data_IF_179729362924
#
_entry.id   IF_179729362924
#
_cell.length_a   1.000
_cell.length_b   1.000
_cell.length_c   1.000
_cell.angle_alpha   90.00
_cell.angle_beta   90.00
_cell.angle_gamma   90.00
#
_symmetry.space_group_name_H-M   'P 1'
#
loop_
_entity.id
_entity.type
_entity.pdbx_description
1 polymer ?
#
# COMPACT_ATOMS: atom_id res chain seq x y z
N UNK A 1 38.27 4.64 9.67
CA UNK A 1 37.98 5.19 11.14
C UNK A 1 36.81 6.79 10.81
N UNK A 2 35.52 6.36 10.41
CA UNK A 2 34.85 7.47 9.69
C UNK A 2 33.27 6.46 9.73
N UNK A 3 32.93 5.85 10.88
CA UNK A 3 31.83 5.28 11.02
C UNK A 3 31.33 5.98 12.19
N UNK A 4 30.95 7.31 12.18
CA UNK A 4 30.60 8.02 13.54
C UNK A 4 29.50 7.56 13.89
N UNK A 5 29.47 7.36 15.73
CA UNK A 5 28.60 6.97 16.39
C UNK A 5 27.00 7.77 15.60
N UNK A 6 26.15 6.85 15.34
CA UNK A 6 24.55 6.84 14.98
C UNK A 6 24.33 5.94 16.23
N UNK A 7 24.14 6.65 17.34
CA UNK A 7 23.24 6.17 18.47
C UNK A 7 21.64 5.33 17.89
N UNK A 8 21.59 5.00 18.28
CA UNK A 8 19.72 4.31 18.28
C UNK A 8 19.07 5.49 17.62
N UNK A 9 18.32 5.10 16.25
CA UNK A 9 17.49 6.14 16.06
C UNK A 9 15.87 6.04 16.84
N UNK A 10 16.09 6.71 18.24
CA UNK A 10 15.29 6.76 19.30
C UNK A 10 14.08 7.80 18.55
N UNK A 11 12.72 7.18 18.69
CA UNK A 11 11.44 7.75 18.23
C UNK A 11 11.54 9.29 19.30
N UNK A 12 11.20 10.42 18.70
CA UNK A 12 11.47 11.62 18.93
C UNK A 12 9.69 12.01 19.94
N UNK A 13 9.39 11.62 21.28
CA UNK A 13 8.32 11.86 22.10
C UNK A 13 7.79 13.32 21.46
N UNK A 14 8.38 14.37 21.28
CA UNK A 14 8.26 15.50 21.21
C UNK A 14 7.65 15.40 19.72
N UNK A 15 8.52 14.43 18.50
CA UNK A 15 8.19 14.87 17.08
C UNK A 15 6.86 14.47 16.93
N UNK A 16 6.36 13.27 18.26
CA UNK A 16 5.56 12.00 17.68
C UNK A 16 4.43 12.97 18.01
N UNK A 17 4.12 13.37 19.19
CA UNK A 17 3.09 14.34 19.43
C UNK A 17 2.72 15.22 18.63
N UNK A 18 3.48 16.56 17.97
CA UNK A 18 3.07 17.04 17.06
C UNK A 18 2.82 16.67 15.99
N UNK A 19 3.54 15.53 15.51
CA UNK A 19 2.75 14.91 14.22
C UNK A 19 1.37 13.99 14.44
N UNK A 20 1.01 13.80 15.68
CA UNK A 20 -0.27 13.20 16.00
C UNK A 20 -1.27 14.63 16.33
N UNK A 21 -0.62 15.63 17.01
CA UNK A 21 -1.99 16.49 16.52
C UNK A 21 -2.02 17.13 15.11
N UNK A 22 -0.93 17.13 14.45
CA UNK A 22 -1.29 17.32 13.06
C UNK A 22 -2.11 16.36 12.43
N UNK A 23 -2.40 15.27 12.67
CA UNK A 23 -2.73 14.05 11.82
C UNK A 23 -3.83 13.98 12.87
N UNK A 24 -4.73 14.86 13.84
CA UNK A 24 -6.21 14.66 14.76
C UNK A 24 -6.44 15.71 13.59
N UNK A 25 -5.62 17.17 13.87
CA UNK A 25 -6.01 18.24 13.49
C UNK A 25 -6.92 17.93 11.41
N UNK A 26 -5.58 17.21 10.85
CA UNK A 26 -6.20 17.13 9.19
C UNK A 26 -7.03 16.03 8.67
N UNK A 27 -6.95 14.96 10.04
CA UNK A 27 -8.37 14.26 9.84
C UNK A 27 -9.71 14.79 10.29
N UNK A 28 -9.62 15.72 11.42
CA UNK A 28 -10.72 16.51 11.96
C UNK A 28 -11.10 17.59 10.96
N UNK A 29 -10.27 17.72 10.34
CA UNK A 29 -10.95 18.90 9.17
C UNK A 29 -11.74 17.91 7.59
N UNK A 30 -10.63 17.54 7.26
CA UNK A 30 -10.98 16.92 5.85
C UNK A 30 -12.59 15.34 5.84
N UNK A 31 -12.21 15.04 7.13
CA UNK A 31 -13.41 13.86 7.53
C UNK A 31 -15.04 14.53 6.89
N UNK A 32 -15.18 15.44 7.99
CA UNK A 32 -16.06 16.23 7.81
C UNK A 32 -16.61 16.71 6.05
N UNK A 33 -15.63 17.28 5.87
CA UNK A 33 -15.61 17.68 4.73
C UNK A 33 -15.65 16.79 3.32
N UNK A 34 -14.96 15.13 3.37
CA UNK A 34 -15.47 14.11 2.97
C UNK A 34 -16.73 13.59 3.09
N UNK A 35 -17.06 13.84 3.95
CA UNK A 35 -18.52 13.33 4.60
C UNK A 35 -19.48 14.60 3.69
N UNK A 36 -19.38 15.49 3.78
CA UNK A 36 -20.16 16.67 3.00
C UNK A 36 -19.97 16.47 1.95
N UNK A 37 -19.19 16.30 1.15
CA UNK A 37 -19.14 16.14 -0.55
C UNK A 37 -19.02 14.74 -1.07
N UNK A 38 -20.04 14.01 0.04
CA UNK A 38 -20.37 12.41 -0.49
C UNK A 38 -21.48 12.38 -1.86
N UNK A 39 -22.28 13.66 -1.19
CA UNK A 39 -23.85 13.30 -2.31
C UNK A 39 -23.10 14.18 -3.48
N UNK A 40 -21.66 14.73 -3.97
CA UNK A 40 -21.12 15.08 -5.03
C UNK A 40 -20.55 14.39 -5.95
N UNK A 41 -20.34 12.63 -5.20
CA UNK A 41 -19.99 11.71 -5.91
C UNK A 41 -18.68 11.12 -5.75
N UNK A 42 -18.13 9.58 -6.16
CA UNK A 42 -17.31 9.22 -5.64
C UNK A 42 -15.52 10.53 -6.16
N UNK A 43 -15.66 11.01 -7.31
CA UNK A 43 -14.70 11.70 -7.52
C UNK A 43 -14.09 13.17 -6.90
N UNK A 44 -15.25 13.32 -5.77
CA UNK A 44 -14.85 14.77 -4.84
C UNK A 44 -14.13 14.11 -3.97
N UNK A 45 -14.89 13.14 -2.99
CA UNK A 45 -14.98 12.39 -2.28
C UNK A 45 -13.07 11.71 -2.39
N UNK A 46 -12.96 11.45 -3.44
CA UNK A 46 -11.06 10.53 -3.92
C UNK A 46 -10.50 11.86 -3.85
N UNK A 47 -10.94 12.77 -4.59
CA UNK A 47 -10.22 14.17 -4.18
C UNK A 47 -9.39 14.71 -2.82
N UNK A 48 -10.41 14.43 -1.82
CA UNK A 48 -10.23 14.94 -0.55
C UNK A 48 -9.12 14.03 0.43
N UNK A 49 -9.77 12.44 0.01
CA UNK A 49 -8.89 11.67 0.53
C UNK A 49 -7.59 11.51 0.37
N UNK A 50 -7.16 11.64 -1.29
CA UNK A 50 -5.85 12.10 -1.61
C UNK A 50 -4.89 13.16 -1.16
N UNK A 51 -5.64 13.90 -0.80
CA UNK A 51 -5.07 15.10 0.01
C UNK A 51 -4.92 14.60 1.32
N UNK A 52 -5.80 13.94 2.45
CA UNK A 52 -5.32 13.34 3.15
C UNK A 52 -4.14 12.30 3.39
N UNK A 53 -4.24 11.31 2.35
CA UNK A 53 -3.16 10.55 2.09
C UNK A 53 -1.77 11.08 2.31
N UNK A 54 -2.17 12.09 1.27
CA UNK A 54 -0.56 12.89 0.95
C UNK A 54 -0.19 13.71 2.41
N UNK A 55 -0.80 13.89 3.39
CA UNK A 55 -0.60 14.70 4.13
C UNK A 55 -0.59 13.85 5.36
N UNK A 56 -1.31 11.98 5.47
CA UNK A 56 -0.32 11.23 5.97
C UNK A 56 1.17 10.86 5.78
N UNK A 57 0.99 10.70 4.30
CA UNK A 57 3.11 10.32 3.90
C UNK A 57 3.85 11.47 4.51
N UNK A 58 3.51 13.01 4.36
CA UNK A 58 4.06 13.68 4.92
C UNK A 58 4.65 13.69 6.42
N UNK A 59 3.55 13.82 7.48
CA UNK A 59 3.61 13.51 8.27
C UNK A 59 4.67 12.17 8.60
N UNK A 60 4.33 11.24 8.28
CA UNK A 60 5.24 9.60 8.21
C UNK A 60 6.34 10.38 7.89
N UNK A 61 7.03 11.05 7.05
CA UNK A 61 8.15 11.86 6.36
C UNK A 61 8.54 10.72 5.45
N UNK A 62 7.35 10.05 4.67
CA UNK A 62 7.92 8.93 3.42
C UNK A 62 8.26 9.50 2.65
N UNK A 63 9.62 9.18 1.89
CA UNK A 63 9.77 9.54 0.61
C UNK A 63 9.85 8.31 -0.49
N UNK A 64 9.32 8.69 -1.52
CA UNK A 64 9.35 7.18 -2.49
C UNK A 64 9.78 7.50 -3.56
N UNK A 65 10.31 6.49 -3.81
CA UNK A 65 11.75 5.86 -5.05
C UNK A 65 10.32 4.83 -6.29
N UNK A 66 10.03 5.67 -7.29
CA UNK A 66 9.51 4.71 -7.68
C UNK A 66 10.30 3.64 -9.30
N UNK A 67 9.93 2.95 -9.42
CA UNK A 67 10.60 2.11 -10.77
C UNK A 67 9.29 1.82 -11.78
N UNK A 68 9.34 1.73 -13.02
CA UNK A 68 8.26 1.51 -13.67
C UNK A 68 7.63 2.58 -13.37
N UNK A 69 6.47 2.89 -13.98
CA UNK A 69 4.99 3.49 -14.12
C UNK A 69 3.52 2.63 -13.77
N UNK A 70 2.69 3.24 -12.74
CA UNK A 70 1.49 2.36 -12.90
C UNK A 70 1.04 2.63 -14.17
N UNK A 71 0.25 1.31 -14.68
CA UNK A 71 -0.62 1.47 -15.78
C UNK A 71 -1.36 2.48 -16.48
N UNK A 72 -2.00 3.29 -15.16
CA UNK A 72 -2.97 4.08 -15.73
C UNK A 72 -4.05 4.03 -16.40
N UNK A 73 -4.61 3.03 -17.16
CA UNK A 73 -5.90 2.95 -17.31
C UNK A 73 -6.74 1.91 -16.47
N UNK A 74 -7.37 2.63 -16.30
CA UNK A 74 -9.11 2.05 -15.78
C UNK A 74 -9.25 0.65 -15.83
N UNK A 75 -9.66 0.12 -14.46
CA UNK A 75 -10.44 -1.36 -14.59
C UNK A 75 -8.61 -2.73 -13.95
N UNK A 76 -7.58 -1.67 -13.60
CA UNK A 76 -6.19 -2.37 -13.11
C UNK A 76 -6.53 -2.94 -11.75
N UNK A 77 -6.31 -4.07 -11.75
CA UNK A 77 -5.80 -4.89 -10.54
C UNK A 77 -4.24 -5.28 -9.81
N UNK A 78 -4.06 -4.15 -9.49
CA UNK A 78 -2.67 -4.03 -8.86
C UNK A 78 -2.85 -4.79 -7.60
N UNK A 79 -1.03 -5.28 -7.58
CA UNK A 79 -0.97 -6.76 -6.79
C UNK A 79 0.17 -6.31 -5.89
N UNK A 80 -0.07 -6.57 -5.06
CA UNK A 80 1.33 -6.05 -3.85
C UNK A 80 1.34 -6.62 -2.99
N UNK A 81 2.74 -6.59 -2.06
CA UNK A 81 2.81 -7.22 -1.14
C UNK A 81 2.76 -6.12 -0.39
N UNK A 82 2.44 -6.66 1.43
CA UNK A 82 2.39 -6.00 2.50
C UNK A 82 3.07 -5.92 3.13
N UNK A 83 3.50 -4.57 3.70
CA UNK A 83 4.11 -4.52 4.88
C UNK A 83 3.88 -3.70 5.91
N UNK A 84 2.90 -2.61 5.85
CA UNK A 84 2.80 -1.84 6.64
C UNK A 84 1.52 -0.85 6.36
N UNK A 85 0.05 -0.81 7.29
CA UNK A 85 -0.55 0.13 7.02
C UNK A 85 -0.31 1.89 6.57
N UNK A 86 1.46 2.13 6.75
CA UNK A 86 2.11 3.19 5.28
C UNK A 86 1.86 3.00 3.61
N UNK A 87 1.56 1.25 3.47
CA UNK A 87 1.70 1.52 2.15
C UNK A 87 0.21 1.67 1.46
N UNK A 88 -0.72 1.95 2.11
CA UNK A 88 -1.98 2.60 1.75
C UNK A 88 -1.56 3.92 1.41
N UNK A 89 -1.40 4.60 1.56
CA UNK A 89 -1.26 6.40 1.35
C UNK A 89 0.23 6.59 0.35
N UNK A 90 1.06 5.50 0.45
CA UNK A 90 1.84 5.56 -0.93
C UNK A 90 1.44 4.88 -2.16
N UNK A 91 0.06 3.70 -2.04
CA UNK A 91 -0.36 3.17 -3.54
C UNK A 91 -1.27 3.69 -4.03
N UNK A 92 -1.97 4.51 -2.49
CA UNK A 92 -3.30 5.72 -2.98
C UNK A 92 -2.57 6.72 -4.26
N UNK A 93 -1.76 7.33 -3.59
CA UNK A 93 -1.25 8.33 -4.19
C UNK A 93 0.16 8.43 -5.65
N UNK A 94 -0.04 7.01 -5.85
CA UNK A 94 0.54 6.69 -7.15
C UNK A 94 -0.48 5.42 -8.06
N UNK A 95 -1.61 4.78 -7.75
CA UNK A 95 -1.70 4.30 -8.72
C UNK A 95 -3.33 5.07 -8.75
N UNK A 96 -3.92 5.72 -7.65
CA UNK A 96 -4.86 6.68 -8.05
C UNK A 96 -6.22 4.98 -7.68
N UNK A 97 -5.84 3.79 -7.21
CA UNK A 97 -6.75 2.97 -6.84
C UNK A 97 -7.54 3.04 -5.67
N UNK A 98 -8.53 2.18 -5.50
CA UNK A 98 -9.15 1.64 -4.15
C UNK A 98 -8.39 0.31 -3.76
N UNK A 99 -8.82 -0.02 -2.25
CA UNK A 99 -8.13 -1.07 -1.61
C UNK A 99 -9.32 -1.96 -1.72
N UNK A 100 -8.99 -3.46 -1.51
CA UNK A 100 -9.27 -4.41 -1.19
C UNK A 100 -8.73 -4.62 0.32
N UNK A 101 -9.94 -5.01 1.24
CA UNK A 101 -9.48 -5.16 2.87
C UNK A 101 -9.92 -6.18 3.48
N UNK A 102 -9.53 -6.65 4.57
CA UNK A 102 -11.02 -7.34 5.42
C UNK A 102 -11.73 -6.58 5.90
N UNK A 103 -12.56 -7.22 6.00
CA UNK A 103 -14.07 -6.54 6.54
C UNK A 103 -13.94 -5.99 7.96
N UNK A 104 -12.75 -6.76 9.07
CA UNK A 104 -12.36 -6.82 10.24
C UNK A 104 -12.00 -5.42 10.37
N UNK A 105 -11.52 -4.73 9.52
CA UNK A 105 -10.76 -3.25 9.37
C UNK A 105 -12.09 -2.48 9.22
N UNK A 106 -13.63 -2.88 8.42
CA UNK A 106 -14.62 -1.75 8.85
C UNK A 106 -15.09 -1.17 9.87
N UNK A 107 -14.71 -1.91 10.66
CA UNK A 107 -15.46 -1.77 12.67
C UNK A 107 -13.73 -0.78 13.15
N UNK A 108 -12.74 -0.39 12.79
CA UNK A 108 -12.16 0.32 13.47
C UNK A 108 -12.40 1.71 13.26
N UNK A 109 -12.20 2.12 14.80
CA UNK A 109 -12.57 3.42 14.88
C UNK A 109 -11.76 4.34 14.05
N UNK A 110 -12.20 5.51 13.56
CA UNK A 110 -11.62 6.48 12.68
C UNK A 110 -10.95 5.64 11.02
N UNK A 111 -10.71 4.60 11.26
CA UNK A 111 -9.65 4.17 10.30
C UNK A 111 -10.72 3.41 9.28
N UNK A 112 -12.18 2.78 9.95
CA UNK A 112 -12.67 2.30 8.78
C UNK A 112 -13.94 3.30 8.65
N UNK A 113 -13.97 4.27 8.67
CA UNK A 113 -14.46 4.95 8.53
C UNK A 113 -13.89 5.93 7.21
N UNK A 114 -12.74 6.06 7.24
CA UNK A 114 -12.11 6.27 6.18
C UNK A 114 -12.04 5.74 4.86
N UNK A 115 -11.73 4.49 5.33
CA UNK A 115 -12.11 3.42 4.28
C UNK A 115 -13.04 2.96 3.38
N UNK A 116 -13.84 3.42 4.40
CA UNK A 116 -15.84 3.57 3.66
C UNK A 116 -15.56 4.40 2.87
N UNK A 117 -15.14 5.55 3.53
CA UNK A 117 -14.88 7.07 2.28
C UNK A 117 -14.83 6.15 1.55
N UNK A 118 -12.69 6.45 1.36
CA UNK A 118 -11.92 5.78 0.17
C UNK A 118 -12.83 4.49 -0.57
N UNK A 119 -13.84 4.45 0.01
CA UNK A 119 -14.56 2.90 -1.36
C UNK A 119 -13.88 1.79 -1.20
N UNK A 120 -12.93 1.86 -0.03
CA UNK A 120 -12.17 0.13 0.42
C UNK A 120 -13.55 -0.76 0.14
N UNK A 121 -12.85 -1.82 -0.85
CA UNK A 121 -13.95 -3.31 -0.72
C UNK A 121 -13.16 -3.76 0.32
N UNK A 122 -14.54 -4.03 1.20
CA UNK A 122 -14.38 -5.20 2.43
C UNK A 122 -14.84 -6.91 2.30
N UNK A 123 -13.67 -7.63 2.36
CA UNK A 123 -13.85 -9.02 1.70
C UNK A 123 -13.71 -9.62 3.36
N UNK A 124 -14.55 -10.72 3.60
CA UNK A 124 -14.95 -11.65 4.85
C UNK A 124 -14.22 -12.97 3.95
N UNK A 125 -13.69 -13.55 4.95
CA UNK A 125 -13.05 -15.08 4.82
C UNK A 125 -14.41 -16.28 5.28
N UNK A 126 -15.51 -15.37 4.84
CA UNK A 126 -16.24 -16.41 4.44
C UNK A 126 -16.69 -17.43 3.14
N UNK A 127 -16.67 -18.15 2.92
CA UNK A 127 -17.08 -19.62 1.65
C UNK A 127 -18.02 -19.09 1.14
N UNK A 128 -19.11 -18.72 1.98
CA UNK A 128 -20.84 -18.23 1.57
C UNK A 128 -20.64 -17.08 0.62
N UNK A 129 -20.10 -16.29 1.13
CA UNK A 129 -19.54 -14.62 0.80
C UNK A 129 -19.12 -14.28 -0.43
N UNK A 130 -17.76 -15.42 -0.75
CA UNK A 130 -16.70 -15.08 -1.71
C UNK A 130 -17.42 -14.98 -2.88
N UNK A 131 -18.49 -16.07 -3.14
CA UNK A 131 -18.61 -15.68 -5.03
C UNK A 131 -19.70 -14.06 -5.31
N UNK A 132 -20.05 -13.43 -3.83
CA UNK A 132 -20.83 -11.95 -3.77
C UNK A 132 -19.22 -10.68 -4.24
N UNK A 133 -18.21 -11.22 -2.98
CA UNK A 133 -17.07 -10.77 -3.24
C UNK A 133 -16.65 -10.36 -4.14
N UNK A 134 -16.55 -11.38 -5.26
CA UNK A 134 -16.04 -11.49 -6.30
C UNK A 134 -16.43 -10.93 -7.57
N UNK A 135 -17.78 -11.12 -7.51
CA UNK A 135 -18.80 -10.24 -8.23
C UNK A 135 -18.53 -8.79 -8.16
N UNK A 136 -18.73 -8.23 -6.90
CA UNK A 136 -18.56 -6.80 -6.67
C UNK A 136 -16.89 -6.39 -7.26
N UNK A 137 -15.84 -7.73 -6.73
CA UNK A 137 -15.00 -6.62 -7.29
C UNK A 137 -14.26 -6.83 -8.47
N UNK A 138 -15.28 -7.60 -9.56
CA UNK A 138 -15.27 -7.82 -11.14
C UNK A 138 -16.38 -6.72 -11.25
N UNK A 139 -17.29 -6.46 -11.19
CA UNK A 139 -17.88 -4.99 -11.46
C UNK A 139 -17.40 -4.02 -11.09
N UNK A 140 -16.64 -3.66 -10.04
CA UNK A 140 -16.24 -2.32 -9.72
C UNK A 140 -14.97 -2.15 -11.09
N UNK A 141 -14.19 -3.84 -11.44
CA UNK A 141 -13.23 -3.41 -12.07
C UNK A 141 -13.75 -3.27 -13.89
N UNK A 142 -14.66 -3.91 -14.18
CA UNK A 142 -15.48 -3.45 -15.27
C UNK A 142 -15.88 -1.74 -15.54
N UNK A 143 -16.73 -1.22 -14.46
CA UNK A 143 -16.75 -0.12 -14.49
C UNK A 143 -15.78 1.26 -14.33
N UNK A 144 -14.74 0.42 -14.30
CA UNK A 144 -13.28 0.92 -14.46
C UNK A 144 -12.73 2.00 -13.29
N UNK A 145 -12.96 1.58 -12.33
CA UNK A 145 -12.25 1.30 -10.87
C UNK A 145 -11.52 0.48 -11.16
N UNK A 146 -10.33 1.17 -10.40
CA UNK A 146 -8.65 0.59 -10.37
C UNK A 146 -8.86 0.16 -8.86
N UNK A 147 -8.47 -1.28 -8.42
CA UNK A 147 -8.12 -1.72 -7.25
C UNK A 147 -6.40 -1.88 -6.61
N UNK A 148 -5.95 -2.21 -5.55
CA UNK A 148 -4.88 -2.47 -4.92
C UNK A 148 -5.18 -3.43 -4.30
N UNK A 149 -5.33 -5.05 -4.33
CA UNK A 149 -4.74 -6.10 -3.77
C UNK A 149 -3.47 -7.08 -2.91
N UNK A 150 -3.83 -6.61 -1.68
CA UNK A 150 -2.37 -7.73 -0.79
C UNK A 150 -3.19 -8.66 -0.81
N UNK A 151 -2.56 -9.70 -1.61
CA UNK A 151 -2.88 -11.44 -1.55
C UNK A 151 -2.47 -12.37 -0.88
N UNK A 152 -1.56 -11.86 0.22
CA UNK A 152 -0.50 -12.52 1.34
C UNK A 152 -1.85 -12.75 2.28
N UNK A 153 -2.78 -11.60 2.63
CA UNK A 153 -4.22 -11.53 3.04
C UNK A 153 -3.66 -10.85 4.69
N UNK A 154 -2.50 -10.37 5.19
CA UNK A 154 -1.86 -9.99 6.37
C UNK A 154 -0.73 -9.23 6.04
N UNK A 155 -0.33 -8.41 6.72
CA UNK A 155 1.18 -8.06 6.17
C UNK A 155 2.21 -8.57 6.90
N UNK A 156 3.33 -8.34 6.34
CA UNK A 156 4.40 -9.01 6.66
C UNK A 156 5.94 -8.02 7.76
N UNK A 157 6.49 -8.60 7.80
CA UNK A 157 8.14 -8.10 8.38
C UNK A 157 9.04 -7.20 7.18
N UNK A 158 8.13 -7.58 6.17
CA UNK A 158 8.88 -6.42 4.89
C UNK A 158 10.26 -7.22 4.37
N UNK A 159 10.71 -7.97 4.90
CA UNK A 159 12.07 -8.65 4.01
C UNK A 159 11.42 -10.04 3.40
N UNK A 160 10.50 -10.73 3.40
CA UNK A 160 9.95 -11.63 2.90
C UNK A 160 8.59 -11.20 2.02
N UNK A 161 8.30 -11.84 1.26
CA UNK A 161 7.21 -11.86 0.61
C UNK A 161 6.56 -12.83 1.05
N UNK A 162 5.64 -13.02 1.49
CA UNK A 162 4.06 -14.48 1.99
C UNK A 162 4.29 -14.89 0.75
N UNK A 163 3.58 -15.96 0.63
CA UNK A 163 2.78 -16.35 -0.68
C UNK A 163 1.10 -16.22 -0.58
N UNK A 164 0.95 -15.65 -2.26
CA UNK A 164 0.03 -15.13 -2.55
C UNK A 164 -1.27 -16.32 -2.73
N UNK A 165 -2.40 -15.77 -1.96
CA UNK A 165 -3.41 -16.60 -1.67
C UNK A 165 -4.11 -16.69 -3.02
N UNK A 166 -4.06 -17.90 -4.04
CA UNK A 166 -4.70 -17.72 -5.15
C UNK A 166 -6.13 -18.00 -5.65
N UNK A 167 -6.33 -18.28 -4.36
CA UNK A 167 -8.14 -17.39 -4.34
C UNK A 167 -8.24 -16.50 -4.15
N UNK A 168 -7.75 -15.10 -4.29
CA UNK A 168 -8.12 -13.83 -4.80
C UNK A 168 -8.09 -13.50 -5.74
N UNK A 169 -7.23 -13.64 -6.54
CA UNK A 169 -7.25 -13.72 -8.38
C UNK A 169 -8.12 -14.76 -8.79
N UNK A 170 -9.09 -14.88 -8.07
CA UNK A 170 -10.47 -15.41 -8.76
C UNK A 170 -11.06 -14.26 -9.23
N UNK A 171 -11.12 -12.93 -9.15
CA UNK A 171 -11.65 -11.87 -9.91
C UNK A 171 -11.16 -11.80 -11.32
N UNK A 172 -9.55 -12.21 -11.53
CA UNK A 172 -9.42 -12.39 -12.55
C UNK A 172 -9.85 -13.66 -13.45
N UNK A 173 -10.62 -14.38 -13.12
CA UNK A 173 -11.32 -15.04 -13.91
C UNK A 173 -12.54 -14.86 -14.62
N UNK A 174 -13.18 -13.94 -15.50
CA UNK A 174 -13.78 -13.32 -15.68
C UNK A 174 -15.00 -14.33 -16.27
N UNK A 175 -16.01 -14.72 -16.55
CA UNK A 175 -16.33 -15.19 -17.64
C UNK A 175 -16.42 -14.83 -19.42
N UNK A 176 -16.39 -16.20 -20.15
CA UNK A 176 -16.10 -16.31 -21.24
C UNK A 176 -16.63 -15.00 -21.87
N UNK A 177 -15.62 -14.23 -22.36
CA UNK A 177 -16.23 -13.35 -23.16
C UNK A 177 -16.30 -11.61 -22.70
N UNK A 178 -16.06 -11.44 -21.21
CA UNK A 178 -16.23 -10.75 -20.42
C UNK A 178 -14.50 -9.87 -20.85
N UNK A 179 -14.24 -8.69 -20.82
CA UNK A 179 -13.07 -7.67 -20.63
C UNK A 179 -12.30 -8.18 -19.52
N UNK A 180 -11.33 -8.98 -19.38
CA UNK A 180 -10.43 -9.12 -18.35
C UNK A 180 -9.87 -8.50 -18.08
N UNK A 181 -9.54 -8.10 -16.66
CA UNK A 181 -8.84 -6.87 -15.78
C UNK A 181 -7.58 -7.00 -16.18
N UNK A 182 -6.91 -5.86 -16.16
CA UNK A 182 -4.93 -6.55 -16.73
C UNK A 182 -4.67 -6.47 -14.83
N UNK A 183 -3.74 -6.91 -14.89
CA UNK A 183 -3.17 -7.47 -13.48
C UNK A 183 -1.69 -6.70 -13.38
N UNK A 184 -1.76 -5.98 -12.76
CA UNK A 184 0.00 -5.51 -12.55
C UNK A 184 0.99 -5.68 -11.14
N UNK A 185 1.45 -6.74 -11.14
CA UNK A 185 2.84 -6.57 -10.12
C UNK A 185 3.25 -5.28 -9.10
N UNK A 186 3.11 -4.99 -8.55
CA UNK A 186 4.06 -3.97 -7.50
C UNK A 186 4.63 -4.37 -6.47
N UNK A 187 5.89 -4.12 -6.30
CA UNK A 187 6.98 -4.28 -5.19
C UNK A 187 6.70 -2.88 -4.10
N UNK A 188 6.71 -3.64 -2.66
CA UNK A 188 7.23 -2.00 -2.12
C UNK A 188 7.88 -2.80 -0.91
N UNK A 189 9.15 -1.83 -0.82
CA UNK A 189 9.89 -2.17 0.30
C UNK A 189 10.60 -1.07 1.38
N UNK A 190 10.55 -0.82 2.43
CA UNK A 190 11.40 0.02 3.05
C UNK A 190 12.63 0.06 3.42
N UNK A 191 14.02 1.08 2.47
CA UNK A 191 14.82 0.37 2.06
C UNK A 191 15.78 1.53 2.69
N UNK A 192 15.74 2.92 3.46
CA UNK A 192 16.78 3.65 3.93
C UNK A 192 16.05 4.45 4.51
N UNK A 193 16.55 5.01 5.50
CA UNK A 193 15.81 6.60 6.19
C UNK A 193 15.90 7.79 5.44
N UNK A 194 14.93 8.63 5.89
CA UNK A 194 14.69 9.45 4.97
C UNK A 194 15.81 10.57 4.75
N UNK A 195 16.98 10.76 5.05
CA UNK A 195 18.34 10.75 4.90
C UNK A 195 19.60 10.38 4.03
N UNK A 196 18.75 9.04 3.63
CA UNK A 196 19.32 8.25 2.65
C UNK A 196 20.47 6.68 3.69
N UNK A 197 20.39 7.06 5.15
CA UNK A 197 21.28 5.59 5.31
C UNK A 197 20.00 4.59 5.24
N UNK A 198 21.13 3.59 5.09
CA UNK A 198 20.38 2.13 4.65
C UNK A 198 19.88 1.89 6.36
N UNK A 199 18.65 1.00 6.00
CA UNK A 199 17.88 0.35 7.49
C UNK A 199 18.67 -0.70 7.21
N UNK A 200 18.98 -0.98 8.42
CA UNK A 200 18.63 -2.39 8.73
C UNK A 200 17.91 -2.89 9.48
N UNK A 201 17.97 -4.76 9.33
CA UNK A 201 17.20 -5.45 10.04
C UNK A 201 16.20 -5.41 11.29
N UNK A 202 16.63 -4.41 12.12
CA UNK A 202 15.92 -4.11 13.26
C UNK A 202 15.08 -2.78 13.06
N UNK A 203 15.79 -2.12 12.28
CA UNK A 203 15.27 -0.21 11.79
C UNK A 203 13.83 -0.58 10.89
N UNK A 204 14.37 -1.69 10.38
CA UNK A 204 12.97 -2.27 8.81
C UNK A 204 11.65 -2.37 9.82
N UNK A 205 11.77 -3.62 10.83
CA UNK A 205 10.96 -3.55 11.76
C UNK A 205 9.84 -2.59 12.31
N UNK A 206 10.43 -1.06 12.73
CA UNK A 206 10.16 -0.41 12.93
C UNK A 206 8.75 0.60 12.13
N UNK A 207 8.95 -0.16 10.74
CA UNK A 207 7.79 0.75 9.37
C UNK A 207 7.10 -0.61 9.06
N UNK A 208 7.36 -1.55 9.55
CA UNK A 208 6.57 -2.89 9.63
C UNK A 208 5.27 -3.30 10.52
N UNK A 209 4.43 -3.69 10.15
CA UNK A 209 3.26 -3.78 10.93
C UNK A 209 2.54 -4.61 10.83
N UNK A 210 2.70 -5.88 11.48
CA UNK A 210 2.29 -7.34 11.18
C UNK A 210 2.36 -7.92 12.74
N UNK A 211 2.00 -9.13 12.65
CA UNK A 211 1.65 -10.08 13.86
C UNK A 211 0.74 -9.53 14.52
N UNK A 212 0.52 -9.55 15.71
CA UNK A 212 -0.09 -9.26 17.15
C UNK A 212 0.20 -7.54 17.86
N UNK A 213 0.78 -6.86 16.94
CA UNK A 213 1.35 -5.40 17.06
C UNK A 213 0.25 -4.53 16.72
N UNK A 214 -0.05 -3.85 18.32
CA UNK A 214 -1.06 -2.98 18.20
C UNK A 214 -1.14 -1.84 17.17
N UNK A 215 -2.05 -1.10 16.53
CA UNK A 215 -1.85 -0.56 15.86
C UNK A 215 -1.44 1.82 16.42
N UNK A 216 -2.05 1.79 17.28
CA UNK A 216 -2.10 3.01 18.35
C UNK A 216 -0.09 3.31 18.83
N UNK A 217 -0.04 2.33 19.50
CA UNK A 217 1.27 2.51 20.05
C UNK A 217 2.48 2.81 18.45
N UNK A 218 2.10 1.28 17.82
CA UNK A 218 3.12 1.70 16.66
C UNK A 218 2.30 2.87 15.82
N UNK A 219 1.63 3.36 15.51
CA UNK A 219 2.02 4.71 14.85
C UNK A 219 1.84 5.35 15.65
N UNK A 220 2.01 5.78 16.86
CA UNK A 220 2.50 7.06 18.00
C UNK A 220 4.47 6.78 17.67
N UNK A 221 5.04 5.57 17.61
CA UNK A 221 6.55 5.38 17.31
C UNK A 221 6.84 5.84 16.12
N UNK A 222 6.38 5.69 14.85
CA UNK A 222 6.22 5.87 13.51
C UNK A 222 6.73 7.06 13.85
N UNK A 223 5.27 8.02 13.95
CA UNK A 223 5.53 9.40 13.56
C UNK A 223 6.25 10.38 14.96
N UNK A 224 7.54 9.49 16.04
CA UNK A 224 8.70 10.15 16.28
C UNK A 224 10.05 9.63 15.66
N UNK A 225 9.50 8.58 14.37
CA UNK A 225 10.61 8.54 13.50
C UNK A 225 11.14 9.50 12.29
N UNK A 226 12.01 9.43 11.80
CA UNK A 226 12.84 10.56 10.99
C UNK A 226 12.54 10.66 10.14
N UNK A 227 11.61 9.60 9.51
CA UNK A 227 11.09 8.75 8.03
C UNK A 227 11.83 7.92 7.47
N UNK A 228 11.18 7.34 6.10
CA UNK A 228 11.94 6.30 5.85
C UNK A 228 11.43 6.71 3.84
N UNK A 229 12.55 6.27 3.26
CA UNK A 229 12.66 5.59 2.09
C UNK A 229 12.36 4.61 1.49
N UNK A 230 10.58 4.40 0.92
CA UNK A 230 9.92 3.09 0.41
C UNK A 230 10.35 3.29 -1.54
N UNK A 231 10.81 1.85 -1.77
CA UNK A 231 10.56 1.89 -2.96
C UNK A 231 9.87 0.92 -3.22
N UNK A 232 9.09 1.63 -5.14
CA UNK A 232 7.89 0.89 -5.16
C UNK A 232 8.21 0.74 -6.74
N UNK A 233 7.84 -0.74 -6.87
CA UNK A 233 8.52 -0.92 -8.33
C UNK A 233 7.31 -1.72 -9.13
N UNK A 234 6.88 -0.92 -10.39
CA UNK A 234 5.92 -0.94 -10.92
C UNK A 234 6.39 -1.91 -12.07
N UNK A 235 6.04 -3.12 -11.77
CA UNK A 235 6.27 -4.48 -12.91
C UNK A 235 5.65 -4.39 -14.14
N UNK A 236 5.94 -5.34 -15.45
CA UNK A 236 5.10 -5.52 -16.31
C UNK A 236 3.72 -6.08 -16.25
N UNK A 237 2.37 -5.26 -16.90
CA UNK A 237 1.51 -5.68 -16.40
C UNK A 237 1.14 -6.96 -17.47
N UNK A 238 0.13 -7.74 -16.61
CA UNK A 238 -0.18 -9.06 -17.67
C UNK A 238 -1.70 -8.90 -17.89
N UNK A 239 -2.29 -10.17 -18.56
CA UNK A 239 -3.53 -10.56 -18.57
C UNK A 239 -3.48 -11.81 -18.05
N UNK A 240 -4.80 -11.97 -17.20
CA UNK A 240 -5.21 -13.23 -16.77
C UNK A 240 -5.07 -14.57 -17.59
N UNK A 241 -5.57 -14.08 -19.07
CA UNK A 241 -5.76 -15.42 -19.91
C UNK A 241 -4.37 -15.89 -20.45
N UNK A 242 -3.18 -14.74 -20.17
CA UNK A 242 -2.32 -15.34 -20.23
C UNK A 242 -1.84 -16.57 -19.70
N UNK A 243 -2.42 -17.17 -18.69
CA UNK A 243 -2.16 -18.18 -17.44
C UNK A 243 -3.25 -19.61 -17.17
N UNK A 244 -2.68 -20.37 -17.25
CA UNK A 244 -3.40 -21.38 -17.34
C UNK A 244 -4.32 -21.32 -15.93
N UNK A 245 -4.97 -20.43 -15.62
CA UNK A 245 -6.18 -19.95 -14.16
C UNK A 245 -4.88 -19.30 -13.32
N UNK A 246 -5.91 -18.80 -12.23
CA UNK A 246 -5.53 -18.42 -11.01
C UNK A 246 -4.35 -18.85 -10.60
N UNK A 247 -4.14 -20.45 -10.25
CA UNK A 247 -2.95 -20.47 -9.44
C UNK A 247 -1.07 -20.21 -10.11
N UNK A 248 -1.24 -20.17 -11.56
CA UNK A 248 -0.33 -19.64 -12.39
C UNK A 248 -0.44 -18.19 -12.28
N UNK A 249 -1.30 -17.50 -12.11
CA UNK A 249 -1.03 -15.85 -12.20
C UNK A 249 -0.93 -15.98 -10.98
N UNK A 250 -1.12 -16.02 -9.57
CA UNK A 250 -0.64 -16.11 -8.66
C UNK A 250 0.91 -15.74 -8.16
N UNK A 251 0.93 -17.19 -8.79
CA UNK A 251 2.72 -17.69 -8.59
C UNK A 251 3.35 -16.63 -9.11
N UNK A 252 3.02 -16.43 -10.80
CA UNK A 252 4.06 -15.32 -11.35
C UNK A 252 3.97 -13.97 -10.88
N UNK A 253 2.84 -13.17 -9.91
CA UNK A 253 2.71 -12.07 -9.35
C UNK A 253 3.70 -12.08 -8.26
N UNK A 254 3.61 -13.13 -7.79
CA UNK A 254 4.34 -13.36 -6.25
C UNK A 254 5.61 -13.52 -6.76
N UNK A 255 6.39 -14.55 -7.54
CA UNK A 255 7.76 -14.06 -7.66
C UNK A 255 8.36 -12.39 -8.44
N UNK A 256 7.47 -11.97 -9.26
CA UNK A 256 7.81 -10.56 -9.69
C UNK A 256 7.84 -9.70 -8.33
N UNK A 257 6.87 -9.59 -7.77
CA UNK A 257 6.75 -9.11 -6.28
C UNK A 257 8.16 -9.33 -5.41
N UNK A 258 8.26 -10.70 -4.95
CA UNK A 258 9.58 -11.26 -4.47
C UNK A 258 11.06 -11.01 -5.01
N UNK A 259 11.14 -10.85 -6.07
CA UNK A 259 12.61 -10.19 -6.72
C UNK A 259 12.07 -8.75 -7.10
N UNK A 260 11.12 -7.92 -6.95
CA UNK A 260 11.46 -6.63 -6.77
C UNK A 260 11.69 -6.21 -5.26
N UNK A 261 11.04 -6.38 -4.61
CA UNK A 261 11.65 -6.67 -3.17
C UNK A 261 12.66 -7.34 -2.89
N UNK A 262 13.50 -8.30 -2.85
CA UNK A 262 14.79 -8.98 -2.78
C UNK A 262 15.85 -7.88 -3.71
N UNK A 263 15.61 -7.60 -4.95
CA UNK A 263 16.46 -6.04 -5.41
C UNK A 263 16.29 -4.76 -4.82
N UNK A 264 15.59 -4.71 -4.43
CA UNK A 264 15.37 -3.15 -3.63
C UNK A 264 16.26 -3.68 -2.25
N UNK A 265 16.33 -4.60 -1.50
CA UNK A 265 16.77 -4.41 -0.42
C UNK A 265 18.29 -5.11 -0.82
N UNK A 266 18.96 -5.63 -1.79
CA UNK A 266 20.24 -5.64 -2.40
C UNK A 266 20.83 -4.30 -2.24
N UNK A 267 20.19 -3.63 -3.34
CA UNK A 267 20.28 -2.48 -3.51
C UNK A 267 21.08 -1.73 -2.41
N UNK A 268 20.18 -1.69 -1.50
CA UNK A 268 20.24 -0.96 -0.01
C UNK A 268 21.98 -1.80 0.32
N UNK A 269 21.83 -2.69 0.68
CA UNK A 269 23.08 -3.64 1.48
C UNK A 269 24.65 -2.96 0.35
N UNK A 270 24.47 -3.02 -0.55
CA UNK A 270 25.56 -2.56 -1.77
C UNK A 270 25.53 -1.23 -2.08
N UNK A 271 24.64 -0.21 -1.62
CA UNK A 271 24.78 0.78 -2.13
C UNK A 271 24.82 1.17 -3.61
N UNK A 272 23.92 0.20 -4.17
CA UNK A 272 23.78 0.21 -5.84
C UNK A 272 22.82 1.56 -6.30
N UNK A 273 23.08 2.36 -7.02
CA UNK A 273 21.98 3.40 -7.14
C UNK A 273 20.85 3.19 -7.95
N UNK A 274 19.62 3.61 -7.87
CA UNK A 274 18.85 2.78 -8.80
C UNK A 274 18.75 3.97 -10.82
N UNK A 275 19.18 2.69 -11.45
CA UNK A 275 19.33 3.28 -12.78
C UNK A 275 18.42 4.28 -13.37
N UNK A 276 16.95 4.14 -12.78
CA UNK A 276 16.13 4.68 -13.42
C UNK A 276 14.56 5.32 -12.30
N UNK A 277 14.96 5.61 -11.30
CA UNK A 277 13.72 5.64 -10.24
C UNK A 277 13.60 7.21 -10.24
N UNK A 278 11.88 7.43 -10.39
CA UNK A 278 11.67 8.78 -10.36
C UNK A 278 11.63 8.91 -8.59
N UNK A 279 11.90 10.04 -8.10
CA UNK A 279 11.79 10.71 -6.67
C UNK A 279 10.46 11.27 -6.40
N UNK A 280 9.53 10.75 -5.85
CA UNK A 280 8.34 11.09 -5.57
C UNK A 280 8.22 11.74 -4.31
N UNK A 281 8.63 12.99 -3.92
CA UNK A 281 8.55 13.86 -2.78
C UNK A 281 6.99 14.70 -2.72
N UNK A 282 6.06 14.06 -1.37
CA UNK A 282 4.88 14.65 -1.40
C UNK A 282 4.65 15.93 -0.63
N UNK A 283 5.60 16.92 -1.42
CA UNK A 283 5.72 18.25 -1.40
C UNK A 283 4.77 19.09 -1.28
N UNK A 284 4.43 20.18 -0.58
CA UNK A 284 3.27 20.92 -0.71
C UNK A 284 2.98 21.30 -1.77
#
# INVERSE_FOLDING_TARGET
>A
DALGDAGPVAASGLRSAGRISLFLALTGVLLPVAVAAYPLGAPAVRRIALIWFRGVARLASLRVKVNGAPLGQTGTLYVSNHVSYLDIPVLALLTDAAFVAKDDVRDWPLFGLCAKIYRTLFIRRDAREALGQRAEMADRLAAGDSLVLFPEGTSSDGIHVLPFKSALFAVADTAPGAEQPRVQPVSIAYTRYADGRPLDQGLRALYAWYGDMTLLPHLISVFGLRGAMVEVTFHAPVQARDFRGRKALAAHCHDKVSMGVTRAHWRRVYDIPMESGKLVEFRP
#
